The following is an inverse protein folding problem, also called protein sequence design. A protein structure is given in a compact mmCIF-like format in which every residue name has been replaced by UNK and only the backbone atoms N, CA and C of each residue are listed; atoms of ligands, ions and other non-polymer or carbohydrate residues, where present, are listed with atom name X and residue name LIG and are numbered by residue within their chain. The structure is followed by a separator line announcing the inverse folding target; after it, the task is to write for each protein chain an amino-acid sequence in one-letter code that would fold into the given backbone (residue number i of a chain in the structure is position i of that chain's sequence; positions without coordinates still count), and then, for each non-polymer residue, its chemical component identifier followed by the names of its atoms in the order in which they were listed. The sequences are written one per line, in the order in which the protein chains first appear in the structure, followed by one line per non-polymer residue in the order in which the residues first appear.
data_IF_711596203843
#
_entry.id   IF_711596203843
#
_cell.length_a   1.000
_cell.length_b   1.000
_cell.length_c   1.000
_cell.angle_alpha   90.00
_cell.angle_beta   90.00
_cell.angle_gamma   90.00
#
_symmetry.space_group_name_H-M   'P 1'
#
loop_
_entity.id
_entity.type
_entity.pdbx_description
1 polymer ?
#
# COMPACT_ATOMS: atom_id res chain seq x y z
N UNK A 1 -26.42 -9.84 3.19
CA UNK A 1 -25.75 -9.09 2.38
C UNK A 1 -25.70 -9.71 0.98
N UNK A 2 -26.05 -9.23 0.01
CA UNK A 2 -25.60 -9.08 -1.81
C UNK A 2 -24.17 -10.07 -1.90
N UNK A 3 -24.28 -10.98 -2.84
CA UNK A 3 -22.86 -11.51 -3.37
C UNK A 3 -21.84 -10.36 -3.76
N UNK A 4 -22.61 -9.29 -4.58
CA UNK A 4 -21.45 -7.79 -4.85
C UNK A 4 -21.11 -7.51 -3.78
N UNK A 5 -22.17 -7.15 -2.43
CA UNK A 5 -21.46 -6.64 -1.46
C UNK A 5 -20.50 -7.86 -0.94
N UNK A 6 -20.45 -8.39 -1.15
CA UNK A 6 -19.77 -9.40 -0.74
C UNK A 6 -18.59 -9.69 -1.02
N UNK A 7 -18.53 -9.71 -2.49
CA UNK A 7 -17.07 -9.69 -3.34
C UNK A 7 -16.35 -7.98 -3.17
N UNK A 8 -17.28 -6.93 -3.06
CA UNK A 8 -16.61 -5.70 -2.93
C UNK A 8 -15.85 -5.90 -1.64
N UNK A 9 -16.24 -6.36 -0.53
CA UNK A 9 -15.50 -6.62 0.78
C UNK A 9 -14.10 -7.42 0.44
N UNK A 10 -14.34 -8.72 -0.33
CA UNK A 10 -12.83 -9.13 -0.61
C UNK A 10 -11.82 -8.23 -1.28
N UNK A 11 -12.43 -7.51 -2.30
CA UNK A 11 -11.30 -6.61 -3.33
C UNK A 11 -11.03 -5.81 -1.95
N UNK A 12 -11.71 -5.19 -1.71
CA UNK A 12 -11.41 -3.90 -0.56
C UNK A 12 -10.00 -4.77 0.52
N UNK A 13 -10.45 -6.01 1.05
CA UNK A 13 -9.39 -7.01 1.69
C UNK A 13 -8.01 -6.81 1.03
N UNK A 14 -8.33 -7.12 -0.29
CA UNK A 14 -7.20 -7.98 -0.79
C UNK A 14 -5.97 -6.31 -0.94
N UNK A 15 -6.69 -5.27 -1.73
CA UNK A 15 -5.86 -4.46 -1.60
C UNK A 15 -5.05 -3.94 0.20
N UNK A 16 -5.66 -4.02 0.74
CA UNK A 16 -5.78 -3.49 1.92
C UNK A 16 -4.32 -4.23 2.51
N UNK A 17 -4.22 -6.04 2.39
CA UNK A 17 -3.50 -6.84 2.94
C UNK A 17 -2.08 -6.76 1.89
N UNK A 18 -2.24 -6.18 0.98
CA UNK A 18 -0.97 -5.57 0.33
C UNK A 18 -0.69 -4.23 0.86
N UNK A 19 -1.24 -3.49 0.91
CA UNK A 19 -0.75 -2.25 1.65
C UNK A 19 -0.22 -2.55 2.93
N UNK A 20 -0.78 -3.34 3.78
CA UNK A 20 0.08 -3.63 5.20
C UNK A 20 1.26 -4.78 4.76
N UNK A 21 1.14 -4.94 3.73
CA UNK A 21 3.06 -5.68 3.30
C UNK A 21 3.86 -4.64 3.12
N UNK A 22 3.71 -3.53 2.16
CA UNK A 22 4.44 -2.72 1.59
C UNK A 22 5.00 -1.76 2.60
N UNK A 23 4.21 -1.82 3.74
CA UNK A 23 4.18 -1.10 4.81
C UNK A 23 4.75 -1.57 6.31
N UNK A 24 5.36 -2.84 6.03
CA UNK A 24 5.63 -3.57 7.63
C UNK A 24 6.64 -3.17 8.08
N UNK A 25 7.87 -2.81 7.56
CA UNK A 25 8.81 -2.26 7.66
C UNK A 25 8.30 -0.57 8.36
N UNK A 26 8.93 -0.27 9.23
CA UNK A 26 8.89 0.98 10.04
C UNK A 26 9.57 2.30 9.24
N UNK A 27 8.92 3.18 8.75
CA UNK A 27 9.37 4.50 8.16
C UNK A 27 9.83 4.39 6.41
N UNK A 28 9.38 3.17 6.28
CA UNK A 28 9.62 2.11 4.81
C UNK A 28 8.21 2.13 4.31
N UNK A 29 7.87 2.39 2.95
CA UNK A 29 6.87 2.17 2.35
C UNK A 29 7.88 1.64 1.03
N UNK A 30 7.26 0.28 0.75
CA UNK A 30 7.60 -0.18 -1.15
C UNK A 30 6.56 0.40 -1.53
N UNK A 31 7.14 0.65 -3.51
CA UNK A 31 6.24 1.71 -3.73
C UNK A 31 5.84 0.96 -5.36
N UNK A 32 7.27 0.00 -5.61
CA UNK A 32 7.02 -0.46 -7.29
C UNK A 32 8.17 -1.55 -6.88
N UNK A 33 7.73 -2.61 -7.82
CA UNK A 33 8.34 -3.55 -8.43
C UNK A 33 8.80 -3.61 -10.22
N UNK A 34 10.09 -3.40 -10.37
CA UNK A 34 10.84 -3.74 -11.58
C UNK A 34 10.93 -1.96 -12.28
N UNK A 35 11.62 -1.79 -12.90
CA UNK A 35 11.45 -0.57 -13.74
C UNK A 35 10.61 0.08 -14.63
N UNK A 36 10.28 1.27 -14.10
CA UNK A 36 9.43 1.77 -14.95
C UNK A 36 9.53 1.95 -16.35
N UNK A 37 10.30 1.90 -17.39
CA UNK A 37 10.77 2.05 -18.62
C UNK A 37 11.13 1.07 -19.03
N UNK A 38 11.85 -0.23 -18.48
CA UNK A 38 12.13 -1.42 -19.02
C UNK A 38 10.94 -2.67 -18.94
N UNK A 39 9.67 -1.78 -18.07
CA UNK A 39 8.46 -2.61 -17.87
C UNK A 39 7.81 -1.98 -19.14
N UNK A 40 7.31 -0.46 -19.67
CA UNK A 40 6.64 -0.30 -20.73
C UNK A 40 7.34 -0.34 -21.45
N UNK A 41 8.42 -0.66 -22.00
CA UNK A 41 9.03 -1.01 -23.23
C UNK A 41 9.00 -2.81 -23.53
N UNK A 42 8.35 -3.37 -22.72
CA UNK A 42 8.39 -4.84 -23.07
C UNK A 42 7.08 -5.10 -23.41
N UNK A 43 7.42 -6.07 -24.83
CA UNK A 43 6.00 -6.55 -25.12
C UNK A 43 6.04 -7.57 -25.32
N UNK A 44 6.32 -8.38 -23.87
CA UNK A 44 6.13 -9.80 -24.03
C UNK A 44 4.96 -10.01 -23.27
N UNK A 45 4.66 -11.57 -23.02
CA UNK A 45 3.18 -11.71 -21.84
C UNK A 45 4.03 -11.63 -20.81
N UNK A 46 3.27 -11.83 -19.69
CA UNK A 46 4.12 -11.71 -18.09
C UNK A 46 4.78 -12.87 -18.24
N UNK A 47 4.64 -14.12 -18.74
CA UNK A 47 4.77 -15.48 -18.37
C UNK A 47 6.20 -15.66 -19.01
N UNK A 48 6.79 -14.72 -20.30
CA UNK A 48 7.63 -14.29 -20.76
C UNK A 48 9.03 -13.22 -20.45
N UNK A 49 8.43 -12.68 -19.64
CA UNK A 49 8.74 -11.06 -19.01
C UNK A 49 10.08 -11.43 -18.33
N UNK A 50 11.51 -11.39 -18.78
CA UNK A 50 12.74 -10.91 -18.37
C UNK A 50 13.10 -9.93 -17.80
N UNK A 51 12.91 -8.78 -17.61
CA UNK A 51 12.92 -7.38 -17.16
C UNK A 51 13.22 -7.19 -15.54
N UNK A 52 14.30 -6.98 -15.04
CA UNK A 52 14.39 -7.03 -13.69
C UNK A 52 13.86 -6.31 -12.66
N UNK A 53 13.54 -7.44 -11.69
CA UNK A 53 12.24 -7.23 -10.40
C UNK A 53 13.13 -6.21 -9.37
N UNK A 54 13.62 -4.94 -10.13
CA UNK A 54 13.88 -4.17 -8.77
C UNK A 54 12.99 -3.53 -7.81
N UNK A 55 13.37 -3.46 -6.87
CA UNK A 55 12.30 -3.14 -5.63
C UNK A 55 12.55 -1.54 -5.59
N UNK A 56 11.86 -0.87 -5.45
CA UNK A 56 11.52 0.56 -5.12
C UNK A 56 11.01 1.12 -3.92
N UNK A 57 11.65 2.03 -3.03
CA UNK A 57 10.89 2.01 -1.84
C UNK A 57 11.07 3.39 -1.58
N UNK A 58 10.27 4.05 -0.91
CA UNK A 58 10.38 5.98 -0.03
C UNK A 58 11.01 5.35 1.52
N UNK A 59 11.39 6.00 1.57
CA UNK A 59 12.38 6.13 3.21
C UNK A 59 12.93 7.71 3.53
N UNK A 60 13.41 7.92 4.51
CA UNK A 60 14.46 9.03 5.32
C UNK A 60 15.38 9.77 4.00
N UNK A 61 15.54 8.85 3.25
CA UNK A 61 16.95 8.93 1.93
C UNK A 61 16.17 9.43 0.80
N UNK A 62 15.16 8.92 0.44
CA UNK A 62 13.85 8.57 -0.54
C UNK A 62 12.96 9.37 -0.64
N UNK A 63 12.59 10.60 -0.32
CA UNK A 63 11.37 10.84 0.17
C UNK A 63 10.21 10.66 -1.00
N UNK A 64 8.88 10.65 -0.65
CA UNK A 64 7.27 10.36 -1.12
C UNK A 64 6.26 10.60 -0.55
N UNK A 65 6.22 11.72 0.20
CA UNK A 65 4.96 12.31 1.44
C UNK A 65 3.61 12.12 0.38
N UNK A 66 3.90 12.19 -0.61
CA UNK A 66 1.99 11.89 -1.14
C UNK A 66 1.81 10.14 -1.19
N UNK A 67 2.62 9.68 -1.93
CA UNK A 67 2.28 8.13 -1.90
C UNK A 67 2.61 7.27 0.30
N UNK A 68 2.62 8.13 0.85
CA UNK A 68 2.71 7.87 2.03
C UNK A 68 1.62 8.33 2.79
N UNK A 69 1.21 9.40 2.30
CA UNK A 69 -0.15 10.57 2.35
C UNK A 69 -1.71 9.25 1.95
N UNK A 70 -0.91 9.18 0.56
CA UNK A 70 -2.32 8.48 -0.05
C UNK A 70 -2.54 6.72 0.85
N UNK A 71 -1.45 6.10 1.18
CA UNK A 71 -1.58 4.81 1.74
C UNK A 71 -2.06 5.10 3.24
N UNK A 72 -1.71 5.98 3.86
CA UNK A 72 -2.19 5.98 5.20
C UNK A 72 -4.05 6.71 5.01
N UNK A 73 -4.23 7.13 3.98
CA UNK A 73 -5.64 7.76 3.90
C UNK A 73 -6.43 6.12 3.46
N UNK A 74 -5.94 5.37 2.80
CA UNK A 74 -6.44 3.92 1.56
C UNK A 74 -6.73 3.35 3.24
N UNK A 75 -5.69 2.83 4.32
CA UNK A 75 -5.36 2.50 5.33
C UNK A 75 -6.81 2.72 6.42
N UNK A 76 -6.77 4.08 6.83
CA UNK A 76 -7.67 4.55 7.30
C UNK A 76 -9.19 4.50 7.06
N UNK A 77 -9.29 4.91 5.68
CA UNK A 77 -10.83 4.34 5.35
C UNK A 77 -11.14 2.93 5.04
N UNK A 78 -10.55 2.11 4.82
CA UNK A 78 -10.94 0.43 4.97
C UNK A 78 -10.81 0.00 6.17
N UNK A 79 -10.05 0.79 7.49
CA UNK A 79 -10.25 0.53 9.01
C UNK A 79 -12.17 0.66 9.28
N UNK A 80 -12.69 1.50 8.72
CA UNK A 80 -14.45 2.17 8.87
C UNK A 80 -14.89 0.77 8.17
N UNK A 81 -14.67 0.42 7.24
CA UNK A 81 -15.36 -0.68 6.24
C UNK A 81 -15.29 -2.02 6.98
N UNK A 82 -14.27 -2.25 7.84
CA UNK A 82 -14.34 -3.73 8.43
C UNK A 82 -14.66 -3.64 10.09
N UNK A 83 -14.68 -1.64 10.49
CA UNK A 83 -15.28 -1.72 11.81
C UNK A 83 -16.44 -2.90 12.57
N UNK A 84 -17.17 -3.42 11.99
CA UNK A 84 -18.42 -4.12 12.57
C UNK A 84 -18.38 -5.34 11.71
N UNK A 85 -17.58 -5.58 10.93
CA UNK A 85 -17.09 -7.13 10.08
C UNK A 85 -15.99 -8.38 10.61
N UNK A 86 -15.32 -7.26 10.75
CA UNK A 86 -13.80 -7.75 11.17
C UNK A 86 -13.01 -6.90 12.31
N UNK A 87 -13.61 -6.52 13.20
CA UNK A 87 -12.82 -5.47 14.48
C UNK A 87 -11.58 -5.73 14.64
N UNK A 88 -10.83 -6.77 14.21
CA UNK A 88 -9.86 -7.33 15.01
C UNK A 88 -8.55 -6.63 13.20
N UNK A 89 -9.49 -6.87 12.45
CA UNK A 89 -8.64 -6.42 11.19
C UNK A 89 -8.78 -5.26 11.17
N UNK A 90 -10.05 -4.43 11.71
CA UNK A 90 -10.10 -2.80 10.93
C UNK A 90 -8.86 -2.41 12.14
N UNK A 91 -8.83 -2.51 13.39
CA UNK A 91 -7.75 -2.34 14.39
C UNK A 91 -6.64 -2.17 13.89
N UNK A 92 -5.89 -3.51 13.26
CA UNK A 92 -4.91 -3.73 12.26
C UNK A 92 -4.63 -2.27 11.61
N UNK A 93 -5.51 -2.16 10.57
CA UNK A 93 -5.64 -1.17 9.59
C UNK A 93 -5.30 0.01 10.17
N UNK A 94 -6.04 0.58 11.35
CA UNK A 94 -6.15 1.76 12.41
C UNK A 94 -5.01 1.88 12.59
N UNK A 95 -4.08 1.29 13.26
CA UNK A 95 -2.86 1.22 13.71
C UNK A 95 -1.54 1.42 12.77
N UNK A 96 -1.98 0.36 11.23
CA UNK A 96 -1.13 1.20 10.10
C UNK A 96 -0.88 2.09 9.73
N UNK A 97 -2.72 2.92 9.98
CA UNK A 97 -2.21 3.92 8.58
C UNK A 97 -1.94 5.29 9.82
N UNK A 98 -1.88 5.17 11.25
CA UNK A 98 -1.79 6.00 12.17
C UNK A 98 -0.03 6.25 12.32
N UNK A 99 0.60 4.61 11.82
CA UNK A 99 1.61 5.18 11.98
C UNK A 99 2.61 5.47 10.30
N UNK A 100 1.87 5.28 9.03
CA UNK A 100 2.21 5.58 7.99
C UNK A 100 2.09 7.21 8.18
N UNK A 101 1.30 7.65 8.66
CA UNK A 101 0.86 9.04 8.65
C UNK A 101 1.69 9.45 9.48
N UNK A 102 2.49 9.16 10.37
CA UNK A 102 3.61 9.69 11.18
C UNK A 102 4.62 9.43 10.63
N UNK A 103 5.51 9.18 9.75
CA UNK A 103 6.13 9.02 8.48
C UNK A 103 5.73 9.55 7.51
N UNK A 104 4.84 9.80 7.21
CA UNK A 104 4.34 11.03 5.88
C UNK A 104 4.90 12.61 6.66
N UNK A 105 4.28 12.71 7.62
CA UNK A 105 4.75 13.85 8.44
C UNK A 105 5.80 14.07 8.90
N UNK A 106 6.49 13.19 9.20
CA UNK A 106 8.34 13.44 9.16
C UNK A 106 8.92 13.84 7.94
N UNK A 107 8.17 13.17 6.97
CA UNK A 107 8.50 13.32 5.33
C UNK A 107 8.73 14.69 4.74
N UNK A 108 7.35 15.25 4.92
CA UNK A 108 7.13 16.83 4.56
C UNK A 108 7.68 18.01 5.44
N UNK A 109 8.23 17.86 6.97
CA UNK A 109 9.30 18.50 7.50
C UNK A 109 10.97 18.38 7.17
N UNK A 110 11.03 16.96 6.84
CA UNK A 110 12.54 16.81 6.52
C UNK A 110 13.18 16.85 5.41
N UNK A 111 12.45 17.61 4.69
CA UNK A 111 13.56 18.55 3.81
C UNK A 111 12.30 19.91 3.22
#
# INVERSE_FOLDING_TARGET
MGPELKNAVKAVKWATDYLLKVTAVPNVVYVQLGDAYSDHNCWERPEDMDTLRTVYKIDGSHPGSDVAGETAAALAAASIVFRSRDPAYSRLLLNRAVRVRHFHAWLLFAF
#
